data_IF_088720217836
#
_entry.id   IF_088720217836
#
_cell.length_a   1.000
_cell.length_b   1.000
_cell.length_c   1.000
_cell.angle_alpha   90.00
_cell.angle_beta   90.00
_cell.angle_gamma   90.00
#
_symmetry.space_group_name_H-M   'P 1'
#
loop_
_entity.id
_entity.type
_entity.pdbx_description
1 polymer ?
#
# COMPACT_ATOMS: atom_id res chain seq x y z
N UNK A 1 1.58 -21.05 17.82
CA UNK A 1 3.00 -21.35 16.39
C UNK A 1 2.57 -21.40 15.39
N UNK A 2 0.85 -20.73 14.34
CA UNK A 2 0.38 -20.93 13.85
C UNK A 2 0.87 -19.75 12.43
N UNK A 3 1.65 -18.76 13.45
CA UNK A 3 2.25 -17.58 12.26
C UNK A 3 3.42 -17.60 11.49
N UNK A 4 3.83 -18.33 11.55
CA UNK A 4 5.21 -18.75 10.55
C UNK A 4 5.53 -20.06 10.01
N UNK A 5 4.33 -20.25 9.55
CA UNK A 5 4.66 -21.35 8.77
C UNK A 5 4.52 -20.97 7.34
N UNK A 6 5.28 -21.44 6.24
CA UNK A 6 5.64 -20.84 4.75
C UNK A 6 4.46 -21.11 4.34
N UNK A 7 3.21 -22.09 4.66
CA UNK A 7 1.54 -22.22 4.18
C UNK A 7 0.88 -21.29 4.59
N UNK A 8 0.66 -20.57 5.63
CA UNK A 8 0.45 -19.47 6.28
C UNK A 8 0.49 -18.02 5.42
N UNK A 9 1.81 -17.69 5.53
CA UNK A 9 2.51 -16.58 4.59
C UNK A 9 1.86 -17.03 3.44
N UNK A 10 2.38 -18.01 2.29
CA UNK A 10 1.91 -17.83 0.61
C UNK A 10 -0.18 -17.84 0.93
N UNK A 11 -0.93 -17.94 1.69
CA UNK A 11 -2.42 -18.35 1.90
C UNK A 11 -2.43 -16.47 1.90
N UNK A 12 -1.83 -15.91 3.12
CA UNK A 12 -1.74 -14.02 3.39
C UNK A 12 -2.04 -13.80 1.95
N UNK A 13 -0.56 -13.86 1.18
CA UNK A 13 -0.22 -13.10 0.01
C UNK A 13 -1.33 -13.63 -0.79
N UNK A 14 -1.75 -14.80 -0.93
CA UNK A 14 -2.73 -15.29 -1.93
C UNK A 14 -4.17 -14.49 -2.39
N UNK A 15 -4.28 -14.51 -0.87
CA UNK A 15 -5.38 -13.56 -0.37
C UNK A 15 -5.43 -12.32 -0.54
N UNK A 16 -4.54 -11.33 -0.42
CA UNK A 16 -4.01 -9.93 -0.41
C UNK A 16 -3.95 -10.02 -2.15
N UNK A 17 -3.79 -10.57 -2.91
CA UNK A 17 -3.73 -10.53 -3.96
C UNK A 17 -4.82 -10.50 -5.08
N UNK A 18 -5.86 -11.50 -4.39
CA UNK A 18 -7.27 -11.71 -5.31
C UNK A 18 -7.93 -10.80 -4.19
N UNK A 19 -8.31 -9.94 -3.21
CA UNK A 19 -8.65 -8.86 -2.88
C UNK A 19 -8.36 -7.91 -3.72
N UNK A 20 -7.10 -8.02 -4.22
CA UNK A 20 -6.60 -6.62 -4.95
C UNK A 20 -7.18 -6.39 -6.26
N UNK A 21 -7.25 -8.14 -7.10
CA UNK A 21 -7.66 -8.04 -8.48
C UNK A 21 -9.03 -7.72 -8.21
N UNK A 22 -10.35 -8.24 -7.13
CA UNK A 22 -11.78 -7.97 -7.33
C UNK A 22 -11.52 -6.62 -6.61
N UNK A 23 -10.77 -5.86 -6.25
CA UNK A 23 -10.88 -4.27 -6.52
C UNK A 23 -10.75 -3.62 -7.63
N UNK A 24 -9.87 -4.21 -8.34
CA UNK A 24 -9.91 -3.31 -9.43
C UNK A 24 -10.87 -3.89 -10.64
N UNK A 25 -11.12 -5.27 -10.34
CA UNK A 25 -12.63 -5.74 -11.41
C UNK A 25 -13.62 -4.72 -10.74
N UNK A 26 -14.05 -4.46 -9.82
CA UNK A 26 -14.90 -3.85 -9.71
C UNK A 26 -15.00 -2.19 -9.81
N UNK A 27 -13.46 -1.97 -9.75
CA UNK A 27 -13.68 -0.36 -10.27
C UNK A 27 -13.67 -0.42 -11.46
N UNK A 28 -13.14 -1.09 -12.03
CA UNK A 28 -13.52 -1.11 -13.86
C UNK A 28 -15.02 -1.13 -13.89
N UNK A 29 -16.10 -2.24 -13.40
CA UNK A 29 -17.40 -2.09 -13.20
C UNK A 29 -18.26 -0.89 -13.37
N UNK A 30 -17.33 -0.26 -12.34
CA UNK A 30 -18.29 1.41 -11.76
C UNK A 30 -17.53 2.07 -12.36
N UNK A 31 -17.00 2.00 -12.93
CA UNK A 31 -16.27 3.18 -13.73
C UNK A 31 -17.36 3.45 -15.04
N UNK A 32 -17.66 2.24 -15.68
CA UNK A 32 -18.74 2.19 -16.69
C UNK A 32 -20.05 3.02 -16.44
N UNK A 33 -20.48 3.24 -15.44
CA UNK A 33 -21.91 3.43 -14.85
C UNK A 33 -21.18 5.16 -14.22
N UNK A 34 -20.16 4.99 -14.03
CA UNK A 34 -20.32 6.51 -13.14
C UNK A 34 -18.50 7.36 -13.17
N UNK A 35 -18.95 8.69 -13.61
CA UNK A 35 -18.02 9.08 -14.12
C UNK A 35 -16.28 9.33 -12.97
N UNK A 36 -16.41 8.58 -12.01
CA UNK A 36 -15.79 8.81 -10.68
C UNK A 36 -14.48 8.09 -10.96
N UNK A 37 -13.38 8.00 -10.65
CA UNK A 37 -12.54 7.31 -10.63
C UNK A 37 -12.82 6.41 -9.51
N UNK A 38 -12.92 5.12 -9.30
CA UNK A 38 -13.00 4.21 -8.05
C UNK A 38 -11.83 3.68 -7.50
N UNK A 39 -10.19 4.01 -8.69
CA UNK A 39 -9.30 3.81 -8.32
C UNK A 39 -9.03 4.11 -6.65
N UNK A 40 -9.30 4.81 -5.86
CA UNK A 40 -9.23 5.17 -4.82
C UNK A 40 -9.66 4.44 -4.19
N UNK A 41 -10.73 3.23 -4.05
CA UNK A 41 -10.73 1.77 -3.27
C UNK A 41 -10.30 0.59 -3.40
N UNK A 42 -9.18 1.03 -4.80
CA UNK A 42 -8.32 -0.37 -4.71
C UNK A 42 -6.70 0.37 -4.23
N UNK A 43 -6.64 1.63 -4.23
CA UNK A 43 -5.46 2.02 -3.04
C UNK A 43 -5.66 2.15 -1.70
N UNK A 44 -6.99 2.57 -1.53
CA UNK A 44 -7.10 1.88 -0.17
C UNK A 44 -7.08 0.69 0.41
N UNK A 45 -7.44 -0.32 -0.10
CA UNK A 45 -7.32 -1.74 -0.32
C UNK A 45 -5.60 -2.16 0.15
N UNK A 46 -5.01 -1.29 -1.29
CA UNK A 46 -3.62 -1.81 -1.28
C UNK A 46 -3.06 -1.62 -0.09
N UNK A 47 -3.23 0.13 0.25
CA UNK A 47 -2.54 0.41 1.40
C UNK A 47 -2.73 0.13 2.70
N UNK A 48 -4.07 -0.59 2.92
CA UNK A 48 -4.52 -1.18 4.30
C UNK A 48 -4.02 -2.59 4.35
N UNK A 49 -3.59 -3.41 3.23
CA UNK A 49 -2.48 -4.38 3.43
C UNK A 49 -1.02 -4.17 3.28
N UNK A 50 -0.69 -2.91 2.72
CA UNK A 50 0.82 -2.30 2.59
C UNK A 50 1.13 -2.11 4.70
N UNK A 51 0.53 -1.65 5.22
CA UNK A 51 0.41 -1.05 6.61
C UNK A 51 -0.12 -2.17 7.72
N UNK A 52 -0.41 -3.56 7.18
CA UNK A 52 -1.09 -4.32 8.24
C UNK A 52 -0.13 -4.93 8.76
N UNK A 53 1.41 -4.89 8.59
CA UNK A 53 2.37 -5.54 9.53
C UNK A 53 3.78 -4.79 9.39
N UNK A 54 3.61 -4.34 10.39
CA UNK A 54 5.04 -3.30 10.36
C UNK A 54 6.27 -4.27 10.11
N UNK A 55 6.42 -4.24 9.13
CA UNK A 55 7.25 -5.38 8.12
C UNK A 55 7.72 -4.85 6.57
N UNK A 56 9.04 -4.16 6.69
CA UNK A 56 9.23 -3.76 5.15
C UNK A 56 8.94 -5.02 4.04
N UNK A 57 9.17 -6.05 4.34
CA UNK A 57 9.05 -6.67 3.12
C UNK A 57 7.08 -6.98 2.91
N UNK A 58 6.68 -7.09 4.51
CA UNK A 58 5.07 -6.67 3.75
C UNK A 58 4.33 -5.24 2.92
N UNK A 59 5.04 -3.89 3.38
CA UNK A 59 4.81 -3.02 2.61
C UNK A 59 5.11 -3.22 0.87
N UNK A 60 6.17 -3.51 0.86
CA UNK A 60 7.03 -3.27 -0.80
C UNK A 60 6.21 -4.40 -1.42
N UNK A 61 5.92 -5.84 -1.09
CA UNK A 61 5.43 -6.84 -1.27
C UNK A 61 4.01 -6.38 -1.80
N UNK A 62 3.35 -5.72 -0.98
CA UNK A 62 1.93 -5.97 -1.45
C UNK A 62 2.17 -4.62 -2.85
N UNK A 63 2.78 -3.64 -2.30
CA UNK A 63 2.69 -2.76 -3.47
C UNK A 63 3.25 -3.71 -4.93
N UNK A 64 4.24 -4.50 -4.55
CA UNK A 64 4.34 -5.40 -5.93
C UNK A 64 3.58 -6.30 -6.62
N UNK A 65 2.69 -7.01 -5.45
CA UNK A 65 1.41 -7.70 -6.19
C UNK A 65 0.36 -6.68 -6.56
N UNK A 66 0.05 -5.43 -6.16
CA UNK A 66 -0.86 -4.76 -6.66
C UNK A 66 -0.49 -4.19 -8.41
N UNK A 67 0.87 -4.00 -8.50
CA UNK A 67 1.93 -3.61 -9.73
C UNK A 67 1.30 -4.97 -11.22
N UNK A 68 1.85 -6.09 -10.16
CA UNK A 68 1.66 -7.26 -11.20
C UNK A 68 0.25 -7.41 -11.34
N UNK A 69 -0.61 -6.95 -10.49
CA UNK A 69 -2.04 -7.16 -10.94
C UNK A 69 -2.92 -6.32 -11.83
N UNK A 70 -2.09 -4.89 -11.64
CA UNK A 70 -2.33 -3.99 -12.36
C UNK A 70 -2.22 -4.21 -14.27
N UNK A 71 -0.58 -4.47 -14.19
CA UNK A 71 0.11 -5.28 -15.00
C UNK A 71 -1.25 -6.35 -15.91
N UNK A 72 -1.29 -7.51 -15.36
CA UNK A 72 -2.06 -8.72 -15.60
C UNK A 72 -3.19 -7.61 -16.28
N UNK A 73 -4.21 -7.01 -15.71
CA UNK A 73 -5.80 -6.44 -16.22
C UNK A 73 -5.21 -5.64 -17.09
N UNK A 74 -3.83 -4.82 -17.77
CA UNK A 74 -4.26 -4.39 -19.01
C UNK A 74 -4.13 -5.34 -20.31
N UNK A 75 -4.35 -6.82 -19.81
CA UNK A 75 -4.41 -7.96 -21.15
C UNK A 75 -5.80 -7.80 -21.11
N UNK A 76 -6.39 -7.91 -19.52
CA UNK A 76 -8.03 -8.32 -19.94
C UNK A 76 -8.97 -6.88 -20.34
N UNK A 77 -8.46 -6.14 -19.55
CA UNK A 77 -9.17 -5.08 -19.82
C UNK A 77 -8.28 -3.57 -20.57
N UNK A 78 -8.02 -3.04 -21.46
CA UNK A 78 -6.98 -2.62 -22.29
C UNK A 78 -7.52 -0.90 -21.86
N UNK A 79 -6.42 0.06 -21.46
CA UNK A 79 -6.98 0.68 -21.03
C UNK A 79 -6.00 1.89 -22.31
N UNK A 80 -5.49 3.43 -21.28
CA UNK A 80 -4.79 4.17 -22.64
C UNK A 80 -3.14 3.54 -22.16
N UNK A 81 -2.93 2.79 -21.49
CA UNK A 81 -1.34 1.43 -21.08
C UNK A 81 -1.40 0.90 -22.53
N UNK A 82 -2.47 0.38 -23.04
CA UNK A 82 -2.31 -0.54 -24.49
C UNK A 82 -2.04 0.14 -25.49
N UNK A 83 -2.17 1.12 -25.74
CA UNK A 83 -1.40 2.21 -27.27
C UNK A 83 0.23 2.27 -26.89
N UNK A 84 0.55 1.75 -25.77
CA UNK A 84 2.08 1.36 -26.04
C UNK A 84 2.35 -0.13 -25.95
N UNK A 85 3.71 -0.14 -26.59
CA UNK A 85 4.22 -1.31 -26.52
C UNK A 85 4.38 -2.32 -25.78
N UNK A 86 3.91 -3.66 -25.60
CA UNK A 86 3.88 -4.47 -24.65
C UNK A 86 4.83 -4.98 -23.35
N UNK A 87 5.65 -4.47 -24.34
CA UNK A 87 7.27 -4.65 -23.53
C UNK A 87 7.38 -3.39 -22.68
N UNK A 88 6.77 -2.46 -23.06
CA UNK A 88 6.72 -0.96 -21.57
C UNK A 88 5.59 -1.36 -20.58
N UNK A 89 4.73 -2.29 -20.96
CA UNK A 89 4.01 -2.20 -20.08
C UNK A 89 3.91 -2.22 -18.54
N UNK A 90 5.27 -3.59 -18.22
CA UNK A 90 5.86 -3.33 -16.99
C UNK A 90 6.56 -1.87 -16.37
N UNK A 91 6.98 -1.51 -17.51
CA UNK A 91 7.82 -0.38 -17.05
C UNK A 91 6.71 1.18 -16.13
N UNK A 92 5.34 1.26 -16.92
CA UNK A 92 4.27 2.03 -16.74
C UNK A 92 3.56 1.42 -15.67
N UNK A 93 3.52 0.28 -15.32
CA UNK A 93 2.24 -0.60 -14.45
C UNK A 93 3.49 -0.87 -13.46
N UNK A 94 4.25 -1.39 -13.14
CA UNK A 94 4.88 -2.11 -11.89
C UNK A 94 5.71 -1.01 -11.24
N UNK A 95 6.84 -0.56 -12.13
CA UNK A 95 7.28 0.57 -11.43
C UNK A 95 7.14 0.88 -10.30
N UNK A 96 6.03 2.49 -11.02
CA UNK A 96 5.69 3.09 -9.92
C UNK A 96 4.76 2.53 -8.77
N UNK A 97 4.58 1.39 -9.27
CA UNK A 97 3.88 0.65 -7.70
C UNK A 97 4.93 0.00 -6.51
N UNK A 98 5.76 -0.58 -7.14
CA UNK A 98 6.74 -0.53 -6.63
C UNK A 98 7.84 0.43 -5.82
N UNK A 99 7.79 1.03 -6.05
CA UNK A 99 8.90 2.67 -6.14
C UNK A 99 7.54 3.24 -4.86
N UNK A 100 6.14 3.12 -5.09
CA UNK A 100 4.90 3.27 -4.39
C UNK A 100 5.28 3.03 -2.39
N UNK A 101 5.58 1.19 -2.68
CA UNK A 101 5.37 0.74 -1.51
C UNK A 101 6.62 0.68 -0.69
N UNK A 102 7.73 1.38 -1.56
CA UNK A 102 9.10 1.38 -1.01
C UNK A 102 8.91 2.52 -0.25
N UNK A 103 8.93 4.12 -0.76
CA UNK A 103 8.36 4.90 -0.71
C UNK A 103 7.67 5.11 0.72
N UNK A 104 6.11 4.92 0.26
CA UNK A 104 5.22 4.76 1.53
C UNK A 104 5.79 4.10 2.56
N UNK A 105 6.26 2.72 2.95
CA UNK A 105 6.78 2.46 4.02
C UNK A 105 7.96 2.93 4.60
N UNK A 106 8.79 3.56 4.40
CA UNK A 106 10.34 4.23 4.24
C UNK A 106 9.41 5.66 5.06
N UNK A 107 8.48 6.43 4.37
CA UNK A 107 8.04 7.67 5.36
C UNK A 107 7.31 7.12 6.74
N UNK A 108 6.41 5.89 6.48
CA UNK A 108 5.73 5.46 7.57
C UNK A 108 7.17 4.87 8.67
N UNK A 109 8.22 4.42 8.29
CA UNK A 109 8.73 4.41 9.35
C UNK A 109 9.79 5.12 9.76
N UNK A 110 9.95 6.38 8.36
CA UNK A 110 10.36 7.46 9.25
C UNK A 110 9.93 8.16 9.99
N UNK A 111 8.35 8.45 10.07
CA UNK A 111 7.02 9.36 10.60
C UNK A 111 7.22 8.38 12.45
N UNK A 112 7.21 7.31 12.40
CA UNK A 112 6.84 6.34 13.83
C UNK A 112 8.53 6.99 14.36
N UNK A 113 9.70 7.17 14.44
CA UNK A 113 10.37 7.54 14.67
C UNK A 113 10.61 8.90 15.21
N UNK A 114 10.17 9.64 14.13
CA UNK A 114 9.97 11.33 14.40
C UNK A 114 8.91 11.65 15.69
N UNK A 115 8.03 11.07 15.26
CA UNK A 115 6.53 10.96 16.44
C UNK A 115 6.47 10.01 17.67
N UNK A 116 7.57 9.59 18.24
CA UNK A 116 8.18 9.04 19.31
C UNK A 116 7.76 9.69 20.50
N UNK A 117 7.90 10.98 20.98
CA UNK A 117 7.30 11.84 21.58
C UNK A 117 5.61 11.82 22.09
N UNK A 118 4.83 11.20 21.06
CA UNK A 118 3.84 11.66 21.02
C UNK A 118 2.65 10.20 21.56
N UNK A 119 2.23 10.84 23.22
CA UNK A 119 1.85 9.72 24.17
C UNK A 119 0.47 8.96 23.24
N UNK A 120 -0.13 9.68 22.61
CA UNK A 120 -1.36 9.10 22.03
C UNK A 120 -1.07 8.15 20.56
N UNK A 121 -0.90 6.83 21.30
CA UNK A 121 -0.59 5.93 19.93
C UNK A 121 -1.72 5.76 18.98
N UNK A 122 -2.55 6.26 18.92
CA UNK A 122 -3.35 5.76 17.82
C UNK A 122 -3.61 6.91 17.13
N UNK A 123 -3.50 7.99 17.60
CA UNK A 123 -3.62 9.54 17.12
C UNK A 123 -2.04 9.57 15.96
N UNK A 124 -0.60 9.15 16.91
CA UNK A 124 0.22 8.71 16.19
C UNK A 124 -0.12 8.12 14.94
N UNK A 125 -0.33 6.91 14.84
CA UNK A 125 -0.78 6.03 14.32
C UNK A 125 -1.46 6.37 12.82
N UNK A 126 -2.26 6.89 13.17
CA UNK A 126 -3.35 7.84 12.21
C UNK A 126 -2.67 8.58 11.41
N UNK A 127 -1.66 9.61 11.81
CA UNK A 127 -1.07 10.53 11.32
C UNK A 127 -0.14 10.05 10.37
N UNK A 128 0.79 8.88 11.30
CA UNK A 128 2.03 8.44 10.30
C UNK A 128 1.04 7.50 8.79
N UNK A 129 0.21 6.99 9.09
CA UNK A 129 -0.34 6.17 7.95
C UNK A 129 -0.73 7.54 7.06
N UNK A 130 -1.35 8.13 7.31
CA UNK A 130 -2.01 9.45 6.20
C UNK A 130 -1.09 9.84 5.65
N UNK A 131 -0.21 10.41 6.02
CA UNK A 131 1.33 11.24 5.93
C UNK A 131 1.73 10.48 4.22
N UNK A 132 2.04 9.09 5.43
CA UNK A 132 2.90 8.27 4.23
C UNK A 132 2.04 7.67 2.74
N UNK A 133 0.52 8.01 3.28
CA UNK A 133 -0.08 7.16 2.09
C UNK A 133 0.01 8.53 1.19
N UNK A 134 -0.27 9.59 1.38
CA UNK A 134 0.03 10.66 0.64
C UNK A 134 1.57 10.66 -0.24
N UNK A 135 2.51 10.63 0.32
CA UNK A 135 3.74 10.56 -0.24
C UNK A 135 3.86 9.64 -1.42
N UNK A 136 3.44 8.48 -0.97
CA UNK A 136 3.47 7.20 -1.65
C UNK A 136 2.39 7.24 -3.14
N UNK A 137 1.27 7.56 -2.65
CA UNK A 137 -0.07 7.99 -3.97
C UNK A 137 0.89 9.58 -4.72
N UNK A 138 1.51 10.31 -4.37
CA UNK A 138 2.40 11.09 -4.98
C UNK A 138 3.53 10.23 -5.81
N UNK A 139 4.65 9.74 -5.13
CA UNK A 139 5.52 9.17 -5.89
C UNK A 139 4.99 8.10 -7.08
N UNK A 140 3.49 7.35 -6.55
CA UNK A 140 3.15 6.04 -8.07
C UNK A 140 2.91 7.80 -9.28
N UNK A 141 1.97 8.75 -8.78
CA UNK A 141 1.21 9.70 -10.34
C UNK A 141 2.74 10.30 -11.04
N UNK A 142 3.72 10.54 -9.97
CA UNK A 142 4.97 11.38 -10.56
C UNK A 142 5.76 10.37 -11.40
N UNK A 143 5.77 8.97 -10.69
CA UNK A 143 6.41 7.88 -11.41
C UNK A 143 5.71 7.80 -13.01
N UNK A 144 4.58 7.41 -12.99
CA UNK A 144 3.92 7.08 -13.65
C UNK A 144 3.46 8.16 -15.12
N UNK A 145 3.89 9.31 -14.30
CA UNK A 145 3.75 10.47 -15.72
C UNK A 145 4.97 10.22 -16.21
N UNK A 146 5.74 9.97 -15.75
CA UNK A 146 7.23 10.21 -15.64
C UNK A 146 7.38 8.66 -16.70
N UNK A 147 7.29 7.54 -16.75
CA UNK A 147 7.23 6.66 -17.26
C UNK A 147 6.51 6.75 -18.88
N UNK A 148 5.09 7.34 -18.79
CA UNK A 148 4.49 7.39 -19.62
C UNK A 148 5.28 8.75 -21.02
N UNK A 149 6.07 9.69 -19.83
CA UNK A 149 6.67 10.53 -20.69
C UNK A 149 8.21 10.04 -21.94
N UNK A 150 8.38 9.24 -21.03
CA UNK A 150 9.74 8.44 -21.27
C UNK A 150 9.38 7.71 -22.36
N UNK A 151 7.86 6.61 -22.85
CA UNK A 151 7.57 5.85 -23.47
C UNK A 151 6.97 6.37 -24.83
N UNK A 152 6.60 7.50 -24.50
CA UNK A 152 5.89 8.27 -25.25
C UNK A 152 6.93 8.62 -27.27
N UNK A 153 8.21 8.47 -27.11
CA UNK A 153 9.54 8.62 -27.83
C UNK A 153 9.31 7.38 -29.04
N UNK A 154 9.01 6.21 -27.84
CA UNK A 154 8.92 5.04 -28.39
C UNK A 154 7.82 4.60 -28.96
N UNK A 155 6.92 4.77 -28.62
CA UNK A 155 5.12 5.12 -29.49
C UNK A 155 4.96 5.83 -30.46
N UNK A 156 6.18 6.41 -30.65
CA UNK A 156 5.78 7.51 -31.91
C UNK A 156 4.45 9.06 -31.61
N UNK A 157 4.39 8.88 -30.39
CA UNK A 157 2.82 9.70 -30.01
C UNK A 157 2.53 11.04 -30.04
N UNK A 158 1.98 12.05 -30.67
CA UNK A 158 2.36 13.24 -30.23
C UNK A 158 2.34 13.72 -29.10
N UNK A 159 2.94 15.16 -28.54
CA UNK A 159 2.62 15.76 -27.39
C UNK A 159 1.67 15.98 -27.09
N UNK A 160 0.81 16.57 -27.77
CA UNK A 160 -0.35 17.22 -27.81
C UNK A 160 -1.64 16.01 -26.91
N UNK A 161 -1.11 14.91 -27.85
CA UNK A 161 -2.17 13.95 -27.39
C UNK A 161 -1.86 13.30 -25.64
N UNK A 162 -0.77 13.78 -25.22
CA UNK A 162 -0.46 13.01 -23.90
C UNK A 162 -0.71 14.42 -23.02
N UNK A 163 -0.76 15.48 -23.20
CA UNK A 163 -0.64 16.66 -22.39
C UNK A 163 -2.51 16.19 -21.72
N UNK A 164 -2.91 15.78 -22.60
CA UNK A 164 -4.53 16.08 -22.68
C UNK A 164 -4.65 14.85 -21.89
N UNK A 165 -3.91 13.56 -21.97
CA UNK A 165 -4.60 12.21 -20.94
C UNK A 165 -3.76 13.16 -19.89
N UNK A 166 -2.50 13.65 -19.59
CA UNK A 166 -2.01 13.84 -18.32
C UNK A 166 -3.39 14.60 -17.79
N UNK A 167 -3.53 16.06 -18.21
CA UNK A 167 -4.61 17.10 -17.41
C UNK A 167 -5.69 16.20 -17.43
N UNK A 168 -6.70 15.55 -17.96
CA UNK A 168 -7.75 14.61 -17.94
C UNK A 168 -7.52 13.75 -16.37
N UNK A 169 -5.93 12.99 -16.16
CA UNK A 169 -6.05 12.18 -15.31
C UNK A 169 -5.53 13.04 -13.91
N UNK A 170 -4.96 13.93 -14.05
CA UNK A 170 -4.51 15.12 -13.10
C UNK A 170 -6.03 15.75 -12.68
N UNK A 171 -6.59 16.35 -13.15
CA UNK A 171 -7.76 17.14 -12.98
C UNK A 171 -9.19 16.28 -12.29
N UNK A 172 -9.28 14.87 -12.75
CA UNK A 172 -10.32 14.50 -12.40
C UNK A 172 -10.39 13.32 -11.52
N UNK A 173 -8.96 12.62 -11.35
CA UNK A 173 -9.21 11.96 -10.44
C UNK A 173 -7.82 11.25 -9.20
N UNK A 174 -6.98 12.67 -9.31
CA UNK A 174 -6.11 12.46 -8.37
C UNK A 174 -6.25 13.20 -7.14
N UNK A 175 -7.17 14.39 -7.25
CA UNK A 175 -7.57 15.07 -5.90
C UNK A 175 -8.62 14.29 -4.84
N UNK A 176 -9.31 13.56 -5.42
CA UNK A 176 -10.42 12.38 -4.37
C UNK A 176 -10.05 11.44 -4.47
N UNK A 177 -8.78 10.63 -5.21
CA UNK A 177 -8.72 9.54 -4.83
C UNK A 177 -7.60 9.99 -3.58
N UNK A 178 -6.66 11.30 -3.62
CA UNK A 178 -6.25 11.17 -2.59
C UNK A 178 -6.58 11.77 -1.26
N UNK A 179 -7.65 12.27 -1.08
CA UNK A 179 -8.62 12.72 0.03
C UNK A 179 -9.38 10.83 0.32
N UNK A 180 -9.57 10.45 -0.57
CA UNK A 180 -10.09 9.08 0.37
C UNK A 180 -9.32 8.32 0.66
N UNK A 181 -7.82 8.15 -0.30
CA UNK A 181 -7.31 7.05 0.54
C UNK A 181 -5.69 7.84 1.78
N UNK A 182 -5.86 8.86 1.78
CA UNK A 182 -5.56 9.58 2.98
C UNK A 182 -6.63 8.98 4.58
N UNK A 183 -7.54 9.74 4.45
CA UNK A 183 -9.05 9.79 5.20
C UNK A 183 -9.37 8.58 5.58
N UNK A 184 -10.01 7.55 5.02
CA UNK A 184 -9.92 6.18 4.90
C UNK A 184 -8.95 5.49 5.18
N UNK A 185 -7.89 5.16 4.90
CA UNK A 185 -6.93 4.46 4.71
C UNK A 185 -6.13 4.17 6.22
N UNK A 186 -6.35 5.45 6.57
CA UNK A 186 -5.65 5.23 7.74
C UNK A 186 -6.81 4.47 9.10
N UNK A 187 -7.76 4.90 8.73
CA UNK A 187 -8.94 4.11 9.60
C UNK A 187 -9.30 2.68 9.38
N UNK A 188 -9.37 2.19 7.98
CA UNK A 188 -9.37 0.89 7.73
C UNK A 188 -7.87 -0.26 7.95
N UNK A 189 -6.84 0.50 7.53
CA UNK A 189 -6.04 0.22 8.70
C UNK A 189 -5.90 0.04 9.78
N UNK A 190 -6.44 0.71 10.74
CA UNK A 190 -6.55 0.41 12.30
C UNK A 190 -7.51 -0.77 12.51
N UNK A 191 -8.38 0.15 11.81
CA UNK A 191 -9.77 -1.40 12.05
C UNK A 191 -9.44 -2.66 11.42
N UNK A 192 -8.92 -2.59 11.02
CA UNK A 192 -8.10 -4.53 10.72
C UNK A 192 -7.52 -4.77 10.96
N UNK A 193 -6.58 -3.95 11.71
CA UNK A 193 -5.54 -4.36 13.15
C UNK A 193 -6.38 -4.79 14.24
N UNK A 194 -7.09 -3.91 14.69
CA UNK A 194 -8.40 -4.49 15.71
C UNK A 194 -9.16 -5.73 15.71
N UNK A 195 -9.32 -6.30 14.31
CA UNK A 195 -10.46 -7.03 14.16
C UNK A 195 -9.18 -8.39 14.24
N UNK A 196 -8.01 -8.37 13.41
CA UNK A 196 -6.91 -9.54 13.51
C UNK A 196 -5.90 -9.50 14.99
N UNK A 197 -6.90 -9.05 15.85
CA UNK A 197 -6.24 -9.28 17.17
C UNK A 197 -4.58 -8.54 17.50
N UNK A 198 -3.74 -7.90 15.96
CA UNK A 198 -2.81 -7.11 15.93
C UNK A 198 -2.81 -5.78 16.57
N UNK A 199 -1.51 -5.79 17.53
CA UNK A 199 -1.34 -4.53 18.30
C UNK A 199 -2.04 -3.10 17.34
N UNK A 200 -1.72 -1.92 18.24
CA UNK A 200 -1.69 -0.85 16.99
C UNK A 200 -0.63 -0.58 16.04
N UNK A 201 0.73 -1.07 16.72
CA UNK A 201 1.59 -0.70 15.83
C UNK A 201 1.97 -2.20 14.77
N UNK A 202 1.04 -2.97 14.71
CA UNK A 202 0.85 -3.95 13.38
C UNK A 202 1.82 -5.16 14.13
N UNK A 203 2.12 -4.94 15.36
CA UNK A 203 2.76 -6.51 16.29
C UNK A 203 1.61 -7.22 17.04
N UNK A 204 2.13 -8.64 16.76
CA UNK A 204 1.32 -9.19 17.49
C UNK A 204 1.92 -9.52 18.83
N UNK A 205 0.45 -9.32 19.17
CA UNK A 205 0.42 -9.03 20.86
C UNK A 205 0.44 -10.01 21.80
N UNK A 206 0.68 -11.47 21.12
CA UNK A 206 1.10 -12.35 21.79
C UNK A 206 2.50 -12.55 21.89
N UNK A 207 3.24 -11.92 21.23
CA UNK A 207 4.72 -11.89 20.97
C UNK A 207 5.12 -10.53 22.07
N UNK A 208 4.40 -10.07 22.52
CA UNK A 208 4.69 -8.90 23.41
C UNK A 208 4.44 -9.26 24.86
N UNK A 209 3.26 -10.27 25.16
CA UNK A 209 3.00 -11.06 26.18
C UNK A 209 4.10 -11.64 26.50
N UNK A 210 4.26 -12.65 26.08
CA UNK A 210 5.97 -13.80 25.67
C UNK A 210 7.12 -12.82 26.56
N UNK A 211 7.49 -11.82 25.68
CA UNK A 211 8.49 -11.01 26.16
C UNK A 211 8.40 -10.13 27.43
N UNK A 212 7.28 -10.18 28.14
CA UNK A 212 7.55 -9.31 29.42
C UNK A 212 6.96 -10.57 30.47
N UNK A 213 6.80 -11.94 29.85
CA UNK A 213 6.43 -12.74 31.12
C UNK A 213 8.04 -13.32 31.13
N UNK A 214 9.01 -13.74 29.69
CA UNK A 214 10.32 -13.89 29.94
C UNK A 214 10.88 -12.79 31.18
N UNK A 215 11.08 -11.79 30.60
CA UNK A 215 11.64 -11.10 31.48
C UNK A 215 11.37 -10.99 33.39
N UNK A 216 9.99 -10.88 33.51
CA UNK A 216 9.72 -10.93 34.91
C UNK A 216 9.74 -12.50 35.52
N UNK A 217 10.05 -13.64 34.79
CA UNK A 217 10.55 -14.48 35.02
C UNK A 217 12.00 -14.45 35.78
N UNK A 218 13.34 -14.05 34.91
CA UNK A 218 14.51 -13.45 34.69
C UNK A 218 14.60 -13.12 35.89
N UNK A 219 13.72 -11.67 36.36
CA UNK A 219 13.63 -11.06 37.71
C UNK A 219 13.30 -11.61 39.00
N UNK A 220 12.59 -12.68 38.53
CA UNK A 220 12.03 -13.32 39.64
C UNK A 220 13.45 -14.45 40.50
N UNK A 221 14.51 -14.62 39.57
CA UNK A 221 15.19 -15.75 39.64
C UNK A 221 16.73 -15.22 40.18
N UNK A 222 16.44 -14.30 39.98
CA UNK A 222 17.78 -13.21 40.59
C UNK A 222 17.44 -12.99 41.52
N UNK A 223 16.40 -12.51 42.30
CA UNK A 223 16.07 -12.30 43.67
C UNK A 223 16.23 -13.32 44.65
N UNK A 224 15.94 -14.49 43.79
CA UNK A 224 16.31 -15.89 45.04
C UNK A 224 17.78 -16.26 45.24
N UNK A 225 18.65 -15.74 44.36
CA UNK A 225 20.22 -16.54 44.32
C UNK A 225 20.42 -15.24 45.43
N UNK A 226 19.96 -14.04 45.84
CA UNK A 226 20.67 -13.17 46.33
C UNK A 226 20.64 -13.16 47.73
N UNK A 227 19.94 -14.13 48.42
CA UNK A 227 19.52 -14.30 49.87
C UNK A 227 20.06 -15.63 50.26
#
# INVERSE_FOLDING_TARGET
>A
MVNNSKAYKLTKYAIMTATIFVAMLLDRVISIGLPISTAACVLLVTFSFCYLENTWINGVLTCTLFGFVSFVKEFIFPSSVAAFPVYVWPLITVLPRVAMGVVAFGVYRLLLLVTRKLTNQYARQTLCITIATFFGNATNTVLFLLALNLSKSVAGMDYTSLIVVIEGVLLTNILPEYLISMILGSQVVLGVRRGLRLGIDGNNLKRAQHSTQDKTCVQADTTKEGM
#
